data_IF_710935464076
#
_entry.id   IF_710935464076
#
_cell.length_a   1.000
_cell.length_b   1.000
_cell.length_c   1.000
_cell.angle_alpha   90.00
_cell.angle_beta   90.00
_cell.angle_gamma   90.00
#
_symmetry.space_group_name_H-M   'P 1'
#
loop_
_entity.id
_entity.type
_entity.pdbx_description
1 polymer ?
#
# COMPACT_ATOMS: atom_id res chain seq x y z
N UNK A 1 8.64 27.79 9.05
CA UNK A 1 7.41 27.98 9.34
C UNK A 1 6.38 27.43 8.01
N UNK A 2 5.90 26.07 8.78
CA UNK A 2 4.88 25.71 7.48
C UNK A 2 3.54 25.94 7.84
N UNK A 3 2.95 26.59 7.36
CA UNK A 3 1.81 26.66 7.46
C UNK A 3 0.57 25.78 6.62
N UNK A 4 0.14 24.81 7.50
CA UNK A 4 -1.30 24.11 6.70
C UNK A 4 -2.36 25.01 6.52
N UNK A 5 -2.00 25.29 5.52
CA UNK A 5 -3.31 25.94 4.44
C UNK A 5 -3.96 24.76 4.08
N UNK A 6 -5.25 24.72 3.46
CA UNK A 6 -6.32 23.72 2.82
C UNK A 6 -5.80 22.77 1.88
N UNK A 7 -4.78 23.19 2.25
CA UNK A 7 -3.74 21.71 0.88
C UNK A 7 -4.54 21.60 -0.63
N UNK A 8 -4.15 22.10 -1.97
CA UNK A 8 -4.28 21.53 -3.04
C UNK A 8 -3.30 20.29 -2.72
N UNK A 9 -4.06 19.28 -3.52
CA UNK A 9 -3.07 18.33 -3.32
C UNK A 9 -2.01 18.64 -4.41
N UNK A 10 -0.69 18.37 -4.47
CA UNK A 10 0.59 18.65 -4.82
C UNK A 10 1.12 17.39 -5.85
N UNK A 11 1.26 16.20 -5.45
CA UNK A 11 1.58 15.11 -6.13
C UNK A 11 0.16 14.06 -5.79
N UNK A 12 0.63 13.00 -6.59
CA UNK A 12 -0.33 11.52 -6.98
C UNK A 12 0.50 10.73 -7.35
N UNK A 13 1.37 9.79 -6.15
CA UNK A 13 2.44 9.46 -6.88
C UNK A 13 2.02 7.60 -7.03
N UNK A 14 1.55 6.78 -8.22
CA UNK A 14 1.35 5.72 -8.72
C UNK A 14 2.15 4.78 -9.53
N UNK A 15 2.26 3.33 -9.30
CA UNK A 15 3.10 2.68 -9.86
C UNK A 15 2.79 2.39 -11.66
N UNK A 16 1.63 2.73 -11.61
CA UNK A 16 0.90 3.06 -13.01
C UNK A 16 0.30 3.70 -13.68
N UNK A 17 0.13 4.14 -15.02
CA UNK A 17 -1.13 4.51 -15.67
C UNK A 17 -2.14 4.05 -15.65
N UNK A 18 -3.49 4.56 -14.87
CA UNK A 18 -4.36 4.48 -15.16
C UNK A 18 -5.97 4.76 -16.39
N UNK A 19 -6.66 4.00 -17.00
CA UNK A 19 -6.31 2.28 -17.29
C UNK A 19 -5.64 1.88 -18.13
N UNK A 20 -4.53 0.89 -17.89
CA UNK A 20 -3.81 0.06 -18.88
C UNK A 20 -4.55 -1.12 -19.49
N UNK A 21 -5.67 -1.03 -19.99
CA UNK A 21 -6.58 -2.14 -20.38
C UNK A 21 -7.02 -3.21 -19.28
N UNK A 22 -8.50 -4.42 -19.59
CA UNK A 22 -9.44 -3.67 -19.24
C UNK A 22 -9.99 -3.47 -18.03
N UNK A 23 -11.29 -3.48 -17.02
CA UNK A 23 -11.40 -2.62 -16.04
C UNK A 23 -10.08 -2.71 -14.87
N UNK A 24 -9.29 -2.53 -14.32
CA UNK A 24 -8.66 -2.52 -13.18
C UNK A 24 -8.85 -1.15 -12.51
N UNK A 25 -9.36 -1.58 -11.23
CA UNK A 25 -10.16 -1.04 -10.04
C UNK A 25 -8.70 -0.31 -8.44
N UNK A 26 -7.89 -1.05 -9.67
CA UNK A 26 -6.67 -0.58 -8.13
C UNK A 26 -4.97 -0.69 -8.97
N UNK A 27 -4.51 0.18 -8.37
CA UNK A 27 -2.69 0.11 -9.16
C UNK A 27 -1.90 -1.12 -7.95
N UNK A 28 -1.25 -1.48 -8.89
CA UNK A 28 -0.53 -2.39 -8.46
C UNK A 28 1.13 -2.55 -8.68
N UNK A 29 2.12 -2.99 -7.45
CA UNK A 29 3.64 -3.06 -8.27
C UNK A 29 3.71 -4.19 -7.28
N UNK A 30 4.65 -4.97 -8.20
CA UNK A 30 5.56 -5.97 -8.00
C UNK A 30 6.77 -5.87 -6.43
N UNK A 31 6.15 -6.33 -4.93
CA UNK A 31 7.20 -6.11 -4.32
C UNK A 31 7.69 -7.63 -4.22
N UNK A 32 9.28 -7.65 -4.46
CA UNK A 32 10.02 -8.76 -4.52
C UNK A 32 9.96 -9.83 -3.32
N UNK A 33 9.54 -10.82 -2.87
CA UNK A 33 9.09 -11.90 -1.56
C UNK A 33 10.46 -11.77 -0.95
N UNK A 34 11.15 -11.64 -1.36
CA UNK A 34 12.72 -11.52 -0.45
C UNK A 34 13.19 -10.49 0.62
N UNK A 35 11.82 -8.91 0.37
CA UNK A 35 11.77 -8.36 1.20
C UNK A 35 10.84 -8.22 2.18
N UNK A 36 9.92 -9.24 2.09
CA UNK A 36 9.00 -9.80 2.85
C UNK A 36 9.22 -10.78 4.42
N UNK A 37 9.33 -10.65 5.29
CA UNK A 37 9.58 -11.70 6.46
C UNK A 37 7.87 -11.42 7.10
N UNK A 38 7.75 -13.02 7.27
CA UNK A 38 6.19 -13.33 7.94
C UNK A 38 6.30 -14.10 8.89
N UNK A 39 5.80 -14.03 10.15
CA UNK A 39 6.29 -14.75 11.32
C UNK A 39 4.29 -15.02 11.91
N UNK A 40 3.35 -15.86 11.59
CA UNK A 40 2.30 -15.69 12.08
C UNK A 40 2.23 -16.48 13.13
N UNK A 41 2.73 -17.20 13.69
CA UNK A 41 3.04 -17.64 15.19
C UNK A 41 2.72 -16.74 16.06
N UNK A 42 3.97 -15.93 15.63
CA UNK A 42 4.16 -14.51 16.21
C UNK A 42 3.13 -13.49 16.51
N UNK A 43 2.42 -13.40 14.74
CA UNK A 43 1.79 -11.97 14.66
C UNK A 43 2.55 -11.44 13.86
N UNK A 44 3.67 -11.31 13.66
CA UNK A 44 4.64 -10.09 13.06
C UNK A 44 4.57 -10.37 11.93
N UNK A 45 5.22 -9.06 10.74
CA UNK A 45 5.54 -9.34 9.53
C UNK A 45 6.33 -7.73 9.57
N UNK A 46 7.08 -8.41 8.46
CA UNK A 46 7.94 -6.70 7.78
C UNK A 46 7.96 -6.70 6.11
N UNK A 47 8.19 -5.92 5.76
CA UNK A 47 8.31 -5.35 4.21
C UNK A 47 8.90 -4.17 4.22
N UNK A 48 9.94 -4.44 3.26
CA UNK A 48 11.14 -3.54 2.66
C UNK A 48 10.85 -3.26 1.11
N UNK A 49 10.22 -2.08 0.77
CA UNK A 49 10.30 -2.12 -0.58
C UNK A 49 11.59 -0.49 -1.21
N UNK A 50 12.17 -0.58 -1.97
CA UNK A 50 13.63 0.30 -1.77
C UNK A 50 12.98 0.08 -3.71
N UNK A 51 13.37 1.65 -3.93
CA UNK A 51 13.39 1.89 -5.28
C UNK A 51 12.05 1.60 -6.40
N UNK A 52 11.16 1.85 -5.62
CA UNK A 52 9.76 1.39 -6.06
C UNK A 52 9.45 2.72 -7.59
N UNK A 53 9.75 1.94 -8.79
CA UNK A 53 9.48 2.83 -9.78
C UNK A 53 8.29 3.42 -9.45
N UNK A 54 7.96 4.94 -9.90
CA UNK A 54 6.54 5.37 -10.09
C UNK A 54 6.16 6.52 -10.70
N UNK A 55 4.80 7.15 -10.77
CA UNK A 55 4.82 8.11 -11.44
C UNK A 55 3.78 9.39 -10.95
N UNK A 56 4.23 10.43 -10.89
CA UNK A 56 3.41 11.87 -9.95
C UNK A 56 2.69 12.33 -11.03
N UNK A 57 1.55 12.17 -11.00
CA UNK A 57 0.18 13.28 -11.79
C UNK A 57 0.28 14.32 -11.42
N UNK A 58 0.42 14.71 -9.98
CA UNK A 58 0.40 15.91 -9.45
C UNK A 58 -1.13 16.11 -8.77
N UNK A 59 -2.22 15.43 -9.40
CA UNK A 59 -3.32 15.41 -9.02
C UNK A 59 -4.10 14.11 -9.39
N UNK A 60 -5.21 13.86 -8.36
CA UNK A 60 -5.93 12.39 -8.65
C UNK A 60 -6.82 12.64 -10.04
N UNK A 61 -7.20 13.51 -10.58
CA UNK A 61 -8.04 14.04 -11.52
C UNK A 61 -7.18 13.75 -13.10
N UNK A 62 -5.67 14.05 -12.95
CA UNK A 62 -4.86 13.47 -13.99
C UNK A 62 -4.91 12.35 -14.22
N UNK A 63 -4.10 11.60 -12.76
CA UNK A 63 -3.97 10.48 -12.56
C UNK A 63 -5.32 9.13 -13.37
N UNK A 64 -6.25 9.37 -12.93
CA UNK A 64 -7.33 8.74 -13.24
C UNK A 64 -8.10 9.25 -14.23
N UNK A 65 -8.29 10.46 -15.01
CA UNK A 65 -8.87 10.56 -16.38
C UNK A 65 -7.75 10.95 -17.60
N UNK A 66 -6.82 11.43 -16.94
CA UNK A 66 -5.18 12.37 -18.05
C UNK A 66 -5.61 13.64 -18.30
N UNK A 67 -5.28 13.65 -19.32
CA UNK A 67 -5.12 15.32 -20.16
C UNK A 67 -4.95 16.34 -19.47
N UNK A 68 -4.12 15.92 -18.53
CA UNK A 68 -3.14 16.84 -17.88
C UNK A 68 -1.49 17.05 -18.64
N UNK A 69 -1.01 17.56 -17.90
CA UNK A 69 0.54 17.46 -17.56
C UNK A 69 1.25 15.76 -17.82
N UNK A 70 1.85 15.58 -18.75
CA UNK A 70 2.82 14.27 -18.70
C UNK A 70 3.26 14.13 -17.62
N UNK A 71 3.07 12.78 -16.66
CA UNK A 71 3.50 12.23 -15.42
C UNK A 71 5.06 12.71 -15.20
N UNK A 72 5.41 12.96 -14.15
CA UNK A 72 7.06 12.61 -13.59
C UNK A 72 7.02 11.58 -13.34
N UNK A 73 8.57 10.95 -13.27
CA UNK A 73 9.33 9.44 -12.84
C UNK A 73 9.60 9.58 -11.22
N UNK A 74 9.26 9.06 -10.71
CA UNK A 74 9.46 9.46 -8.94
C UNK A 74 9.78 7.71 -8.56
N UNK A 75 10.34 7.33 -7.36
CA UNK A 75 10.79 6.57 -6.90
C UNK A 75 10.64 6.56 -5.49
N UNK A 76 9.89 5.82 -4.70
CA UNK A 76 9.70 5.51 -3.54
C UNK A 76 10.04 3.99 -2.45
N UNK A 77 10.15 4.68 -1.09
CA UNK A 77 10.74 3.18 -0.73
C UNK A 77 9.58 3.38 0.46
N UNK A 78 9.52 2.30 0.85
CA UNK A 78 9.06 1.49 2.22
C UNK A 78 9.19 0.46 2.64
N UNK A 79 8.70 1.01 4.24
CA UNK A 79 9.41 0.06 5.26
C UNK A 79 7.59 0.03 6.32
N UNK A 80 7.68 -1.30 6.28
CA UNK A 80 6.09 -1.72 7.11
C UNK A 80 6.19 -2.82 8.35
N UNK A 81 5.78 -2.32 9.33
CA UNK A 81 6.07 -3.54 10.08
C UNK A 81 4.69 -3.84 11.01
N UNK A 82 4.07 -5.22 10.65
CA UNK A 82 2.73 -5.64 11.49
C UNK A 82 3.33 -6.13 12.74
N UNK A 83 2.69 -5.80 14.14
CA UNK A 83 2.94 -6.62 15.07
C UNK A 83 2.30 -7.13 16.07
N UNK A 84 2.17 -7.66 17.09
CA UNK A 84 1.27 -7.74 18.05
C UNK A 84 0.12 -9.29 17.63
N UNK A 85 -1.35 -9.73 18.10
CA UNK A 85 -1.68 -10.80 18.22
C UNK A 85 -3.06 -10.10 19.13
N UNK A 86 -3.82 -9.14 18.36
CA UNK A 86 -5.12 -8.38 18.72
C UNK A 86 -6.33 -9.74 19.00
N UNK A 87 -6.70 -10.42 17.82
CA UNK A 87 -7.38 -11.34 17.37
C UNK A 87 -6.86 -12.25 16.27
N UNK A 88 -7.20 -13.55 16.69
CA UNK A 88 -7.47 -14.63 15.54
C UNK A 88 -8.71 -14.63 14.83
N UNK A 89 -8.91 -14.96 13.52
CA UNK A 89 -10.19 -14.58 12.75
C UNK A 89 -10.24 -16.10 11.81
N UNK A 90 -11.10 -16.78 12.07
CA UNK A 90 -11.25 -17.68 10.91
C UNK A 90 -12.38 -17.54 9.84
N UNK A 91 -12.19 -17.28 8.81
CA UNK A 91 -13.41 -16.81 7.94
C UNK A 91 -13.72 -17.91 6.63
N UNK A 92 -14.90 -18.37 6.68
CA UNK A 92 -15.63 -19.00 5.51
C UNK A 92 -16.39 -18.78 4.73
N UNK A 93 -16.40 -18.52 3.60
CA UNK A 93 -17.75 -18.24 2.62
C UNK A 93 -17.18 -19.05 1.69
N UNK A 94 -18.49 -20.01 1.69
CA UNK A 94 -19.12 -21.48 0.75
C UNK A 94 -19.92 -20.91 -0.36
N UNK A 95 -19.80 -19.46 -0.66
CA UNK A 95 -21.08 -19.34 -1.60
C UNK A 95 -20.49 -19.49 -2.92
N UNK A 96 -21.18 -20.56 -3.85
CA UNK A 96 -20.86 -20.97 -5.35
C UNK A 96 -20.72 -19.92 -6.20
N UNK A 97 -21.86 -18.87 -5.98
CA UNK A 97 -21.82 -17.87 -7.09
C UNK A 97 -20.39 -16.90 -7.08
N UNK A 98 -20.00 -16.63 -5.59
CA UNK A 98 -18.65 -16.32 -5.68
C UNK A 98 -17.00 -16.55 -5.95
N UNK A 99 -17.60 -17.91 -6.06
CA UNK A 99 -16.43 -18.92 -5.64
C UNK A 99 -15.90 -19.47 -4.58
N UNK A 100 -16.34 -18.92 -3.89
CA UNK A 100 -15.85 -19.39 -2.37
C UNK A 100 -14.58 -18.78 -1.98
N UNK A 101 -14.66 -18.73 -0.34
CA UNK A 101 -13.43 -18.15 0.24
C UNK A 101 -13.16 -18.56 1.88
N UNK A 102 -11.70 -19.03 2.27
CA UNK A 102 -11.23 -19.30 3.30
C UNK A 102 -10.47 -18.73 3.49
N UNK A 103 -9.94 -18.32 5.11
CA UNK A 103 -8.77 -17.99 5.79
C UNK A 103 -8.65 -17.88 6.73
N UNK A 104 -6.81 -18.07 7.58
CA UNK A 104 -7.01 -17.89 8.84
C UNK A 104 -5.95 -16.24 9.07
N UNK A 105 -6.79 -15.81 9.74
CA UNK A 105 -5.95 -13.64 9.79
C UNK A 105 -5.69 -14.04 11.67
N UNK A 106 -5.06 -12.66 11.72
CA UNK A 106 -4.49 -12.24 12.93
C UNK A 106 -4.57 -10.67 12.60
N UNK A 107 -5.57 -10.62 13.29
CA UNK A 107 -6.01 -8.96 13.45
C UNK A 107 -4.95 -8.03 14.22
N UNK A 108 -3.95 -7.44 13.77
CA UNK A 108 -2.86 -6.63 14.82
C UNK A 108 -3.00 -5.11 14.78
N UNK A 109 -1.95 -4.44 14.75
CA UNK A 109 -1.06 -3.10 14.31
C UNK A 109 -0.09 -3.12 13.37
N UNK A 110 -0.36 -2.43 12.64
CA UNK A 110 0.79 -2.27 11.69
C UNK A 110 1.83 -0.36 11.58
N UNK A 111 2.66 -0.46 11.79
CA UNK A 111 3.63 0.61 11.33
C UNK A 111 3.99 1.08 10.05
N UNK A 112 4.20 2.20 9.29
CA UNK A 112 4.70 2.31 7.97
C UNK A 112 5.53 3.38 7.90
N UNK A 113 6.63 3.61 7.19
CA UNK A 113 7.19 4.73 7.12
C UNK A 113 7.76 4.79 5.69
N UNK A 114 7.83 6.12 4.51
CA UNK A 114 8.19 5.82 3.41
C UNK A 114 8.46 7.49 3.20
N UNK A 115 9.39 7.30 1.71
CA UNK A 115 9.77 8.62 1.10
C UNK A 115 9.51 8.33 -0.21
N UNK A 116 9.39 9.49 -0.78
CA UNK A 116 9.27 9.59 -2.17
C UNK A 116 10.26 10.97 -2.88
N UNK A 117 10.74 10.77 -4.19
CA UNK A 117 11.81 11.49 -4.84
C UNK A 117 11.30 11.88 -5.87
N UNK A 118 11.15 12.65 -6.06
CA UNK A 118 10.19 13.38 -7.24
C UNK A 118 11.10 14.81 -8.10
N UNK A 119 12.06 14.41 -9.00
CA UNK A 119 12.90 15.55 -9.67
C UNK A 119 13.77 15.83 -8.32
N UNK A 120 14.04 17.06 -8.12
CA UNK A 120 14.54 18.18 -7.35
C UNK A 120 13.78 17.91 -5.73
N UNK A 121 12.35 17.34 -5.66
CA UNK A 121 11.82 17.25 -4.20
C UNK A 121 12.01 16.12 -3.57
N UNK A 122 12.30 15.89 -2.59
CA UNK A 122 11.79 14.78 -1.46
C UNK A 122 10.74 14.72 -0.46
N UNK A 123 10.05 13.56 -0.21
CA UNK A 123 8.85 13.77 0.61
C UNK A 123 9.35 12.39 1.19
N UNK A 124 9.04 12.97 2.90
CA UNK A 124 9.66 12.10 3.88
C UNK A 124 8.64 12.14 5.15
N UNK A 125 8.05 11.19 5.27
CA UNK A 125 6.81 10.63 6.21
C UNK A 125 7.66 10.92 7.94
N UNK A 126 6.71 10.96 8.59
CA UNK A 126 7.28 10.88 10.33
C UNK A 126 7.74 9.52 10.22
N UNK A 127 8.75 9.25 11.44
CA UNK A 127 9.53 8.14 11.81
C UNK A 127 8.14 6.80 11.90
N UNK A 128 8.94 5.41 11.72
CA UNK A 128 8.12 4.46 12.03
C UNK A 128 7.47 4.17 13.52
N UNK A 129 7.86 4.96 13.95
CA UNK A 129 7.14 4.70 15.76
C UNK A 129 6.07 5.61 16.02
N UNK A 130 6.28 6.72 15.47
CA UNK A 130 5.14 7.07 15.00
C UNK A 130 4.29 7.36 14.82
N UNK A 131 3.79 6.42 13.74
CA UNK A 131 3.29 5.40 12.35
C UNK A 131 1.76 5.01 13.14
N UNK A 132 1.20 4.85 13.14
CA UNK A 132 -0.15 3.63 13.97
C UNK A 132 -1.16 3.35 12.49
N UNK A 133 -2.16 2.80 12.51
CA UNK A 133 -2.82 1.67 12.09
C UNK A 133 -3.78 1.76 12.38
N UNK A 134 -5.33 2.02 11.91
CA UNK A 134 -6.69 2.20 12.26
C UNK A 134 -6.81 0.31 12.30
N UNK A 135 -6.34 -0.08 10.92
CA UNK A 135 -6.37 -1.76 11.18
C UNK A 135 -5.49 -2.07 10.33
N UNK A 136 -4.67 -3.67 10.93
CA UNK A 136 -4.14 -4.26 10.23
C UNK A 136 -4.34 -5.99 10.51
N UNK A 137 -3.71 -6.50 9.15
CA UNK A 137 -3.99 -8.35 9.59
C UNK A 137 -2.72 -8.40 8.36
N UNK A 138 -2.50 -9.91 8.98
CA UNK A 138 -1.80 -11.04 8.27
C UNK A 138 -2.34 -12.07 8.55
N UNK A 139 -2.26 -12.99 7.59
CA UNK A 139 -3.17 -14.18 7.00
C UNK A 139 -2.75 -15.50 6.34
N UNK A 140 -3.39 -16.51 6.35
CA UNK A 140 -3.34 -17.27 5.37
C UNK A 140 -4.83 -17.03 4.85
N UNK A 141 -4.87 -17.16 3.01
CA UNK A 141 -6.13 -16.84 2.06
C UNK A 141 -5.61 -17.87 1.10
N UNK A 142 -7.01 -18.54 0.94
CA UNK A 142 -7.57 -19.48 -0.44
C UNK A 142 -8.79 -18.98 -1.12
N UNK A 143 -8.81 -18.78 -2.21
CA UNK A 143 -9.72 -18.75 -3.10
C UNK A 143 -10.17 -20.01 -3.72
N UNK A 144 -11.82 -20.07 -4.09
CA UNK A 144 -11.71 -21.60 -4.67
C UNK A 144 -12.51 -22.45 -4.14
N UNK A 145 -12.59 -22.26 -2.57
CA UNK A 145 -13.08 -23.01 -1.67
C UNK A 145 -14.25 -23.47 -1.34
#
# INVERSE_FOLDING_TARGET
MYIKGPGAQLDDINPSTFPPLPPQIFWTTAVPGDRIDVHLGSGSATMEAEHVHVLDYGNIGNALFGGGPAPLPATVAYKVSWKGVDQRVNIRNSDPVYGGFAGEFIRNSAQMEWTATVGNYQFVSDPLSTSSSSFAEIGHERNGV
#
